data_IF_431609422475
#
_entry.id   IF_431609422475
#
_cell.length_a   1.000
_cell.length_b   1.000
_cell.length_c   1.000
_cell.angle_alpha   90.00
_cell.angle_beta   90.00
_cell.angle_gamma   90.00
#
_symmetry.space_group_name_H-M   'P 1'
#
loop_
_entity.id
_entity.type
_entity.pdbx_description
1 polymer ?
#
# COMPACT_ATOMS: atom_id res chain seq x y z
N UNK A 1 -2.49 25.19 -20.43
CA UNK A 1 -1.04 24.17 -20.42
C UNK A 1 -0.27 25.22 -18.97
N UNK A 2 0.23 24.80 -18.16
CA UNK A 2 1.68 25.26 -16.80
C UNK A 2 2.40 25.90 -18.16
N UNK A 3 2.76 26.75 -17.26
CA UNK A 3 4.07 27.96 -17.83
C UNK A 3 4.81 27.78 -16.73
N UNK A 4 4.98 26.83 -15.59
CA UNK A 4 6.01 26.61 -14.92
C UNK A 4 6.10 25.37 -13.69
N UNK A 5 6.72 25.24 -13.57
CA UNK A 5 7.01 23.80 -12.14
C UNK A 5 5.63 23.92 -11.44
N UNK A 6 5.58 25.06 -10.41
CA UNK A 6 4.40 24.88 -9.60
C UNK A 6 3.50 25.04 -9.67
N UNK A 7 2.87 25.65 -11.37
CA UNK A 7 1.98 25.74 -11.83
C UNK A 7 1.19 24.05 -12.48
N UNK A 8 2.26 23.29 -12.87
CA UNK A 8 2.13 21.76 -12.99
C UNK A 8 2.01 21.04 -12.48
N UNK A 9 2.51 21.24 -11.17
CA UNK A 9 2.54 20.54 -9.67
C UNK A 9 1.27 20.96 -8.91
N UNK A 10 1.13 22.30 -9.26
CA UNK A 10 -0.88 22.31 -8.53
C UNK A 10 -1.83 21.74 -9.67
N UNK A 11 -1.44 22.06 -10.64
CA UNK A 11 -2.82 21.25 -12.06
C UNK A 11 -2.51 19.92 -11.78
N UNK A 12 -1.61 18.86 -11.46
CA UNK A 12 -2.08 17.80 -11.08
C UNK A 12 -2.64 17.03 -10.30
N UNK A 13 -1.89 17.78 -9.12
CA UNK A 13 -2.59 17.58 -7.55
C UNK A 13 -3.94 18.18 -7.33
N UNK A 14 -4.40 19.15 -8.10
CA UNK A 14 -5.92 19.82 -8.25
C UNK A 14 -6.91 18.48 -8.94
N UNK A 15 -5.90 18.16 -10.45
CA UNK A 15 -6.95 17.26 -11.41
C UNK A 15 -7.06 15.98 -9.93
N UNK A 16 -6.08 15.30 -9.76
CA UNK A 16 -6.34 14.26 -9.04
C UNK A 16 -7.18 14.19 -7.59
N UNK A 17 -7.36 15.71 -7.24
CA UNK A 17 -8.33 16.00 -6.36
C UNK A 17 -9.68 15.94 -6.70
N UNK A 18 -9.72 15.93 -8.07
CA UNK A 18 -11.19 16.10 -8.86
C UNK A 18 -11.52 14.76 -9.02
N UNK A 19 -10.50 13.66 -9.28
CA UNK A 19 -11.12 12.28 -9.97
C UNK A 19 -11.52 11.88 -8.43
N UNK A 20 -10.62 11.84 -6.89
CA UNK A 20 -11.10 11.53 -5.89
C UNK A 20 -12.76 11.69 -5.46
N UNK A 21 -13.10 12.84 -5.73
CA UNK A 21 -14.42 13.46 -5.87
C UNK A 21 -15.49 12.39 -6.22
N UNK A 22 -14.90 12.69 -8.08
CA UNK A 22 -15.71 12.09 -8.97
C UNK A 22 -16.10 10.44 -8.54
N UNK A 23 -15.14 10.10 -8.35
CA UNK A 23 -15.08 8.34 -7.60
C UNK A 23 -15.02 8.31 -5.98
N UNK A 24 -15.55 9.27 -5.50
CA UNK A 24 -16.06 9.02 -3.98
C UNK A 24 -14.66 8.10 -3.14
N UNK A 25 -13.87 8.30 -3.68
CA UNK A 25 -12.83 7.42 -3.03
C UNK A 25 -12.38 7.57 -1.97
N UNK A 26 -12.76 8.80 -0.96
CA UNK A 26 -12.44 9.26 0.58
C UNK A 26 -13.81 8.71 1.38
N UNK A 27 -14.79 8.46 1.02
CA UNK A 27 -15.69 7.62 1.83
C UNK A 27 -15.99 6.29 1.47
N UNK A 28 -15.17 6.01 0.51
CA UNK A 28 -15.03 4.40 0.09
C UNK A 28 -14.30 3.99 1.25
N UNK A 29 -12.87 4.64 1.07
CA UNK A 29 -11.59 3.53 2.00
C UNK A 29 -12.30 4.13 3.43
N UNK A 30 -12.75 5.42 4.13
CA UNK A 30 -13.24 6.01 5.02
C UNK A 30 -13.89 4.54 5.37
N UNK A 31 -14.93 3.72 5.09
CA UNK A 31 -15.71 2.76 5.41
C UNK A 31 -14.78 1.10 5.90
N UNK A 32 -13.87 1.48 4.50
CA UNK A 32 -13.44 -0.39 4.69
C UNK A 32 -11.50 -0.22 4.80
N UNK A 33 -11.04 0.79 5.48
CA UNK A 33 -9.28 1.43 5.32
C UNK A 33 -8.47 0.92 3.92
N UNK A 34 -7.39 0.50 3.77
CA UNK A 34 -6.63 0.25 3.34
C UNK A 34 -6.21 1.60 2.12
N UNK A 35 -6.06 1.38 1.17
CA UNK A 35 -4.91 2.14 -0.02
C UNK A 35 -6.09 3.24 -0.79
N UNK A 36 -5.64 4.04 -1.74
CA UNK A 36 -6.32 4.12 -3.13
C UNK A 36 -5.76 3.17 -3.88
N UNK A 37 -7.33 1.96 -4.44
CA UNK A 37 -7.26 1.28 -5.65
C UNK A 37 -7.11 1.73 -7.13
N UNK A 38 -5.66 2.09 -7.48
CA UNK A 38 -5.72 2.80 -8.69
C UNK A 38 -6.09 2.02 -9.70
N UNK A 39 -6.16 0.74 -10.14
CA UNK A 39 -6.94 -0.31 -11.25
C UNK A 39 -7.93 -0.09 -11.15
N UNK A 40 -8.97 -0.17 -9.58
CA UNK A 40 -10.22 -0.15 -9.83
C UNK A 40 -10.48 1.68 -9.72
N UNK A 41 -10.14 2.75 -10.11
CA UNK A 41 -9.85 3.81 -10.55
C UNK A 41 -9.88 3.80 -12.20
N UNK A 42 -8.90 3.47 -12.90
CA UNK A 42 -8.84 3.02 -13.78
C UNK A 42 -10.25 2.25 -14.88
N UNK A 43 -10.00 1.42 -14.29
CA UNK A 43 -11.58 0.72 -14.66
C UNK A 43 -12.88 1.51 -14.40
N UNK A 44 -12.96 2.20 -13.33
CA UNK A 44 -14.27 2.59 -13.60
C UNK A 44 -14.38 4.07 -14.26
N UNK A 45 -13.50 4.26 -15.12
CA UNK A 45 -13.09 4.95 -16.19
C UNK A 45 -13.11 4.39 -17.65
N UNK A 46 -13.70 3.42 -17.51
CA UNK A 46 -13.51 2.38 -18.90
C UNK A 46 -12.22 3.02 -19.73
N UNK A 47 -11.09 2.87 -18.61
CA UNK A 47 -10.09 3.33 -19.74
C UNK A 47 -9.50 1.53 -19.29
N UNK A 48 -9.00 1.44 -20.80
CA UNK A 48 -8.56 -0.55 -21.49
C UNK A 48 -7.05 -0.24 -20.68
N UNK A 49 -6.66 -0.95 -19.54
CA UNK A 49 -5.49 -1.45 -18.79
C UNK A 49 -4.64 -2.76 -19.38
N UNK A 50 -3.72 -2.65 -19.90
CA UNK A 50 -2.85 -4.02 -20.00
C UNK A 50 -1.65 -4.32 -19.21
N UNK A 51 -1.52 -5.01 -18.28
CA UNK A 51 -0.07 -5.59 -17.59
C UNK A 51 0.53 -6.33 -18.53
N UNK A 52 1.97 -6.20 -18.70
CA UNK A 52 2.69 -7.20 -19.30
C UNK A 52 3.83 -6.94 -19.57
N UNK A 53 5.34 -7.97 -19.74
CA UNK A 53 6.47 -7.82 -19.33
C UNK A 53 6.78 -6.91 -20.31
N UNK A 54 7.56 -5.66 -19.96
CA UNK A 54 8.36 -4.44 -20.74
C UNK A 54 9.46 -4.23 -20.05
N UNK A 55 10.51 -4.66 -21.34
CA UNK A 55 12.13 -4.32 -20.99
C UNK A 55 12.08 -2.98 -21.34
N UNK A 56 12.97 -2.20 -20.27
CA UNK A 56 13.58 -0.92 -20.29
C UNK A 56 12.14 -0.05 -20.40
N UNK A 57 10.76 -0.19 -20.54
CA UNK A 57 9.58 0.72 -19.99
C UNK A 57 8.86 0.55 -18.95
N UNK A 58 8.38 1.30 -17.49
CA UNK A 58 7.45 1.19 -16.81
C UNK A 58 6.47 1.38 -17.40
N UNK A 59 5.89 2.03 -18.28
CA UNK A 59 4.20 2.24 -18.55
C UNK A 59 4.27 2.72 -19.63
N UNK A 60 2.99 3.36 -20.23
CA UNK A 60 2.65 3.96 -21.28
C UNK A 60 1.00 4.03 -21.81
N UNK A 61 0.89 5.46 -21.77
CA UNK A 61 -0.21 6.12 -22.29
C UNK A 61 -0.39 5.75 -23.94
N UNK A 62 -1.39 5.40 -24.58
CA UNK A 62 -1.63 5.74 -25.80
C UNK A 62 -2.96 6.33 -25.80
N UNK A 63 -3.10 8.03 -26.66
CA UNK A 63 -4.73 8.11 -26.81
C UNK A 63 -5.02 8.10 -28.38
N UNK A 64 -4.42 7.41 -29.03
CA UNK A 64 -4.59 6.80 -30.71
C UNK A 64 -4.38 5.52 -31.16
N UNK A 65 -5.52 4.61 -31.82
CA UNK A 65 -6.95 5.13 -32.06
C UNK A 65 -7.54 5.26 -30.92
N UNK A 66 -7.77 4.67 -29.67
CA UNK A 66 -8.24 4.89 -28.63
C UNK A 66 -7.59 4.91 -27.39
N UNK A 67 -7.78 5.58 -26.12
CA UNK A 67 -7.28 5.70 -25.28
C UNK A 67 -6.91 4.36 -24.59
N UNK A 68 -5.64 4.31 -24.00
CA UNK A 68 -5.41 3.11 -23.03
C UNK A 68 -3.88 2.78 -22.49
N UNK A 69 -3.51 2.24 -21.36
CA UNK A 69 -2.35 2.20 -20.35
C UNK A 69 -1.84 0.67 -20.63
N UNK A 70 -0.61 1.06 -20.51
CA UNK A 70 0.34 -0.34 -20.41
C UNK A 70 0.97 0.18 -19.30
N UNK A 71 1.14 -1.24 -18.43
CA UNK A 71 1.66 -1.37 -17.17
C UNK A 71 2.99 -2.64 -17.39
N UNK A 72 4.28 -2.30 -16.96
CA UNK A 72 4.97 -3.88 -16.44
C UNK A 72 4.81 -4.47 -15.65
N UNK A 73 5.04 -5.39 -16.02
CA UNK A 73 5.07 -6.53 -14.85
C UNK A 73 6.05 -7.02 -13.96
N UNK A 74 7.30 -6.30 -14.41
CA UNK A 74 9.00 -6.09 -14.31
C UNK A 74 8.89 -5.63 -12.63
N UNK A 75 8.26 -5.04 -12.26
CA UNK A 75 8.44 -4.21 -11.31
C UNK A 75 7.30 -4.66 -10.32
N UNK A 76 8.17 -4.40 -8.51
CA UNK A 76 6.81 -4.71 -7.55
C UNK A 76 6.03 -3.25 -7.54
N UNK A 77 4.70 -3.97 -6.81
CA UNK A 77 3.34 -3.67 -6.94
C UNK A 77 3.30 -2.21 -6.43
N UNK A 78 4.22 -1.46 -5.99
CA UNK A 78 4.46 -0.22 -5.47
C UNK A 78 4.77 0.94 -6.79
N UNK A 79 5.39 0.22 -7.41
CA UNK A 79 6.02 0.89 -9.18
C UNK A 79 4.98 0.75 -9.68
N UNK A 80 4.21 -0.24 -10.10
CA UNK A 80 2.77 -0.41 -11.09
C UNK A 80 2.20 0.09 -10.60
N UNK A 81 1.38 0.08 -9.30
CA UNK A 81 0.59 1.36 -8.93
C UNK A 81 0.59 2.41 -9.07
N UNK A 82 2.09 3.19 -9.12
CA UNK A 82 2.71 4.23 -9.36
C UNK A 82 2.69 5.07 -10.78
N UNK A 83 3.23 3.75 -11.67
CA UNK A 83 3.22 4.09 -13.08
C UNK A 83 1.68 4.23 -13.77
N UNK A 84 0.74 3.24 -13.06
CA UNK A 84 -0.45 3.60 -13.31
C UNK A 84 -1.68 4.57 -12.72
N UNK A 85 -0.85 4.94 -11.59
CA UNK A 85 -1.18 6.45 -11.90
C UNK A 85 -0.99 7.51 -12.06
N UNK A 86 0.22 7.74 -12.42
CA UNK A 86 1.14 8.47 -13.86
C UNK A 86 0.16 8.26 -15.19
N UNK A 87 -0.02 7.39 -15.96
CA UNK A 87 -0.44 7.15 -17.20
C UNK A 87 -2.07 7.64 -16.66
N UNK A 88 -2.55 7.36 -15.68
CA UNK A 88 -3.82 7.51 -15.15
C UNK A 88 -4.17 9.14 -15.32
N UNK A 89 -2.95 10.05 -14.79
CA UNK A 89 -2.89 11.35 -14.69
C UNK A 89 -3.15 11.82 -16.28
N UNK A 90 -2.15 11.22 -16.80
CA UNK A 90 -2.17 11.71 -18.65
C UNK A 90 -3.85 11.43 -19.46
N UNK A 91 -4.22 10.44 -19.18
CA UNK A 91 -5.83 10.49 -20.08
C UNK A 91 -6.78 11.05 -19.01
N UNK A 92 -6.71 11.49 -17.63
CA UNK A 92 -7.34 12.56 -17.01
C UNK A 92 -7.51 13.68 -17.24
N UNK A 93 -6.23 14.04 -17.72
CA UNK A 93 -5.87 15.61 -17.68
C UNK A 93 -5.36 15.76 -19.51
N UNK A 94 -5.66 15.10 -20.43
CA UNK A 94 -5.94 14.60 -21.71
C UNK A 94 -4.47 14.81 -21.93
N UNK A 95 -3.55 14.85 -21.91
CA UNK A 95 -2.20 15.30 -22.18
C UNK A 95 -2.09 14.41 -23.66
N UNK A 96 -1.31 14.98 -24.29
CA UNK A 96 -1.03 14.70 -25.73
C UNK A 96 0.18 13.60 -26.02
N UNK A 97 -0.02 12.26 -26.09
CA UNK A 97 0.71 11.26 -26.34
C UNK A 97 2.03 11.83 -27.14
N UNK A 98 3.36 11.46 -26.58
CA UNK A 98 4.69 12.01 -27.12
C UNK A 98 4.90 10.97 -28.29
N UNK A 99 4.39 11.68 -29.49
CA UNK A 99 4.35 11.09 -30.87
C UNK A 99 5.71 11.06 -31.70
N UNK A 100 6.07 12.52 -31.23
CA UNK A 100 7.84 12.35 -31.89
C UNK A 100 8.44 11.82 -30.86
N UNK A 101 8.90 10.48 -31.97
CA UNK A 101 10.37 9.32 -31.90
C UNK A 101 9.90 8.30 -31.87
N UNK A 102 10.39 7.45 -32.46
CA UNK A 102 10.48 5.89 -32.81
C UNK A 102 11.27 5.90 -31.24
N UNK A 103 11.74 6.31 -29.92
CA UNK A 103 11.75 6.12 -28.80
C UNK A 103 10.98 5.73 -27.93
N UNK A 104 9.54 6.06 -28.41
CA UNK A 104 8.32 5.36 -27.22
C UNK A 104 8.81 4.06 -26.77
N UNK A 105 9.40 3.26 -26.88
CA UNK A 105 9.92 2.25 -26.02
C UNK A 105 11.02 1.85 -25.41
N UNK A 106 11.67 3.44 -25.65
CA UNK A 106 12.72 3.58 -24.36
C UNK A 106 12.99 4.84 -23.44
N UNK A 107 11.86 4.79 -22.65
CA UNK A 107 11.79 6.01 -21.54
C UNK A 107 12.13 5.23 -20.28
N UNK A 108 13.95 5.85 -19.90
CA UNK A 108 13.97 5.49 -18.69
C UNK A 108 13.83 6.64 -18.07
N UNK A 109 14.18 6.91 -16.47
CA UNK A 109 13.65 7.48 -16.00
C UNK A 109 13.84 8.83 -15.77
N UNK A 110 14.83 9.54 -16.47
CA UNK A 110 16.02 11.00 -16.29
C UNK A 110 15.76 11.81 -16.78
N UNK A 111 15.18 11.84 -18.44
CA UNK A 111 15.18 12.53 -20.10
C UNK A 111 14.29 13.11 -20.34
N UNK A 112 13.47 13.91 -19.88
CA UNK A 112 12.34 14.65 -20.57
C UNK A 112 12.88 15.56 -21.75
N UNK A 113 12.34 15.40 -22.82
CA UNK A 113 12.32 16.18 -23.92
C UNK A 113 11.69 17.80 -23.30
N UNK A 114 12.56 19.04 -24.14
CA UNK A 114 11.97 20.27 -23.08
C UNK A 114 10.52 20.79 -23.46
N UNK A 115 9.60 19.58 -24.38
CA UNK A 115 8.58 20.16 -24.97
C UNK A 115 7.38 19.80 -23.81
N UNK A 116 8.05 18.44 -23.28
CA UNK A 116 6.92 17.34 -22.63
C UNK A 116 7.22 17.43 -21.18
N UNK A 117 8.04 18.24 -20.80
CA UNK A 117 8.66 18.54 -18.93
C UNK A 117 7.67 18.76 -18.65
N UNK A 118 6.35 20.12 -18.55
CA UNK A 118 4.90 20.06 -17.87
C UNK A 118 4.17 19.12 -17.77
N UNK A 119 3.91 18.34 -18.76
CA UNK A 119 2.87 17.23 -18.97
C UNK A 119 3.29 15.98 -18.07
N UNK A 120 4.61 15.65 -17.71
CA UNK A 120 4.92 14.60 -16.65
C UNK A 120 5.17 14.97 -15.79
N UNK A 121 5.25 16.31 -15.75
CA UNK A 121 5.04 16.97 -14.20
C UNK A 121 3.85 16.85 -13.31
N UNK A 122 2.81 17.75 -14.15
CA UNK A 122 1.68 17.19 -13.90
C UNK A 122 0.89 15.77 -13.75
N UNK A 123 1.61 14.84 -14.51
CA UNK A 123 1.42 13.35 -14.19
C UNK A 123 1.86 13.10 -13.38
N UNK A 124 3.11 13.56 -12.91
CA UNK A 124 3.97 12.48 -11.83
C UNK A 124 3.62 13.27 -10.31
N UNK A 125 2.50 14.99 -10.49
CA UNK A 125 2.10 15.58 -9.45
C UNK A 125 0.88 14.72 -8.86
N UNK A 126 0.18 14.66 -10.32
CA UNK A 126 -1.54 13.71 -9.93
C UNK A 126 -0.71 12.30 -9.35
N UNK A 127 -0.01 11.27 -9.89
CA UNK A 127 0.11 10.22 -9.21
C UNK A 127 0.50 10.48 -7.98
N UNK A 128 1.26 11.05 -7.30
CA UNK A 128 1.58 11.58 -5.81
C UNK A 128 -0.06 12.15 -5.05
N UNK A 129 -0.25 12.70 -6.00
CA UNK A 129 -2.17 13.42 -5.04
C UNK A 129 -2.76 12.20 -5.00
N UNK A 130 -3.06 11.46 -6.10
CA UNK A 130 -4.08 10.61 -6.34
C UNK A 130 -3.95 9.51 -5.32
N UNK A 131 -2.41 8.98 -5.07
CA UNK A 131 -1.97 7.79 -3.85
C UNK A 131 -1.33 8.22 -3.02
N UNK A 132 -1.45 9.03 -2.21
CA UNK A 132 -1.01 9.67 -1.30
C UNK A 132 -1.33 10.75 -0.90
N UNK A 133 -2.83 10.86 -1.02
CA UNK A 133 -3.66 12.44 -0.69
C UNK A 133 -3.42 12.64 0.65
N UNK A 134 -3.48 14.02 1.30
CA UNK A 134 -3.36 14.17 2.73
C UNK A 134 -4.23 13.54 3.87
N UNK A 135 -5.55 13.14 3.12
CA UNK A 135 -6.78 13.03 3.78
C UNK A 135 -6.60 11.43 4.54
N UNK A 136 -5.57 10.38 3.33
CA UNK A 136 -5.22 8.94 3.74
C UNK A 136 -4.36 9.18 4.89
N UNK A 137 -3.49 9.93 4.39
CA UNK A 137 -2.09 10.12 5.68
C UNK A 137 -2.85 10.32 7.12
N UNK A 138 -4.21 11.51 7.32
CA UNK A 138 -4.28 11.64 8.60
C UNK A 138 -5.52 10.59 9.27
N UNK A 139 -6.04 9.70 7.47
CA UNK A 139 -6.89 8.61 8.33
C UNK A 139 -6.33 7.48 8.90
N UNK A 140 -4.69 7.20 8.35
CA UNK A 140 -4.16 6.07 8.75
C UNK A 140 -3.49 6.53 10.16
N UNK A 141 -2.91 7.63 10.22
CA UNK A 141 -2.72 8.09 11.65
C UNK A 141 -3.72 8.10 12.59
N UNK A 142 -5.16 8.65 12.35
CA UNK A 142 -6.11 8.56 13.31
C UNK A 142 -6.15 6.96 14.18
N UNK A 143 -6.47 6.13 13.01
CA UNK A 143 -6.71 4.52 13.13
C UNK A 143 -5.71 4.33 14.42
N UNK A 144 -4.44 4.71 13.45
CA UNK A 144 -2.82 4.03 14.32
C UNK A 144 -2.61 4.68 15.85
N UNK A 145 -3.47 5.92 16.00
CA UNK A 145 -2.86 6.59 16.96
C UNK A 145 -1.26 7.73 16.70
N UNK A 146 -1.07 7.55 15.29
CA UNK A 146 0.22 8.24 15.12
C UNK A 146 -0.11 9.84 15.18
N UNK A 147 0.68 10.43 15.60
CA UNK A 147 0.88 11.95 15.80
C UNK A 147 2.02 12.25 14.65
N UNK A 148 1.73 13.16 14.22
CA UNK A 148 3.14 13.75 13.30
C UNK A 148 4.18 13.67 13.46
N UNK A 149 4.60 13.88 14.59
CA UNK A 149 6.21 14.03 15.05
C UNK A 149 6.37 12.56 15.25
N UNK A 150 5.32 11.22 15.58
CA UNK A 150 6.05 9.75 15.06
C UNK A 150 6.22 9.55 14.08
N UNK A 151 5.69 10.18 13.07
CA UNK A 151 5.84 9.91 11.58
C UNK A 151 7.53 10.35 11.03
N UNK A 152 8.14 10.93 12.39
CA UNK A 152 9.47 11.07 12.11
C UNK A 152 10.76 9.63 11.99
N UNK A 153 9.90 8.86 13.09
CA UNK A 153 10.19 7.47 12.93
C UNK A 153 10.55 6.47 11.97
N UNK A 154 11.56 5.52 11.60
CA UNK A 154 11.68 5.17 10.33
C UNK A 154 10.70 4.16 10.17
N UNK A 155 10.76 3.04 11.20
CA UNK A 155 9.62 2.37 11.68
C UNK A 155 7.93 2.32 11.36
N UNK A 156 8.05 3.66 11.63
CA UNK A 156 6.22 4.27 11.44
C UNK A 156 6.09 4.70 10.37
N UNK A 157 6.98 5.62 9.46
CA UNK A 157 6.95 5.29 8.47
C UNK A 157 6.82 4.65 6.94
N UNK A 158 7.59 3.66 7.54
CA UNK A 158 8.06 2.21 6.69
C UNK A 158 6.47 1.50 6.73
N UNK A 159 6.05 1.58 8.21
CA UNK A 159 4.28 1.13 8.15
C UNK A 159 3.03 2.06 7.47
N UNK A 160 3.32 2.86 7.56
CA UNK A 160 2.54 3.80 6.66
C UNK A 160 2.53 3.67 5.08
N UNK A 161 4.09 3.79 4.67
CA UNK A 161 3.84 3.19 3.00
C UNK A 161 3.32 2.32 2.82
N UNK A 162 3.39 1.13 3.55
CA UNK A 162 2.68 -0.06 3.27
C UNK A 162 1.22 -0.26 3.40
N UNK A 163 0.38 0.66 4.33
CA UNK A 163 -0.80 0.73 4.52
C UNK A 163 -1.43 1.97 2.86
N UNK A 164 -0.60 2.87 2.65
CA UNK A 164 -0.92 3.58 1.71
C UNK A 164 -0.75 2.82 0.41
N UNK A 165 -0.07 2.03 0.33
CA UNK A 165 0.26 1.03 -1.19
C UNK A 165 1.42 1.80 -1.84
N UNK A 166 1.89 2.54 -1.08
CA UNK A 166 3.46 3.37 -1.45
C UNK A 166 4.57 2.84 -1.25
N UNK A 167 6.04 3.27 -2.32
CA UNK A 167 7.25 2.83 -1.43
C UNK A 167 7.42 3.49 -0.43
N UNK A 168 8.53 3.30 0.61
CA UNK A 168 9.24 4.01 1.71
C UNK A 168 9.66 5.54 1.03
N UNK A 169 10.50 5.49 -0.19
CA UNK A 169 11.05 6.81 -0.35
C UNK A 169 9.55 7.50 -1.34
N UNK A 170 9.07 7.05 -1.65
CA UNK A 170 7.84 8.02 -1.84
C UNK A 170 7.39 8.74 -0.82
N UNK A 171 6.83 7.90 0.00
CA UNK A 171 5.75 8.32 0.89
C UNK A 171 6.66 8.90 2.14
N UNK A 172 8.20 9.21 2.41
CA UNK A 172 9.22 10.09 2.70
C UNK A 172 9.25 11.13 2.41
N UNK A 173 9.52 11.18 1.17
CA UNK A 173 9.20 12.45 0.16
C UNK A 173 7.97 13.10 0.33
N UNK A 174 6.79 12.25 0.20
CA UNK A 174 5.67 13.39 0.37
C UNK A 174 5.01 13.39 1.61
N UNK A 175 5.69 13.31 2.43
CA UNK A 175 5.38 13.76 4.17
C UNK A 175 6.66 15.53 4.10
N UNK A 176 7.47 15.33 3.63
CA UNK A 176 8.08 16.45 3.51
C UNK A 176 7.58 16.99 2.96
N UNK A 177 6.94 17.00 1.37
CA UNK A 177 6.25 17.87 0.25
C UNK A 177 4.59 18.56 0.97
N UNK A 178 4.25 17.71 1.99
CA UNK A 178 3.28 18.06 2.64
C UNK A 178 3.92 19.06 3.99
N UNK A 179 5.13 18.77 4.45
CA UNK A 179 5.46 19.69 5.49
C UNK A 179 5.03 19.43 7.19
N UNK A 180 5.10 18.01 6.99
CA UNK A 180 4.74 16.87 8.03
C UNK A 180 5.83 16.93 8.94
N UNK A 181 7.16 16.71 7.77
CA UNK A 181 8.43 16.25 8.52
C UNK A 181 9.58 17.82 7.64
N UNK A 182 10.39 17.25 8.28
CA UNK A 182 11.34 18.35 7.98
C UNK A 182 12.09 18.04 6.62
N UNK A 183 13.03 18.68 5.87
CA UNK A 183 14.03 17.92 4.78
C UNK A 183 15.30 17.48 5.88
N UNK A 184 15.35 17.92 6.63
CA UNK A 184 16.56 17.07 7.25
C UNK A 184 15.88 15.73 8.16
N UNK A 185 14.27 15.35 8.76
CA UNK A 185 13.79 14.62 8.95
C UNK A 185 13.97 13.37 7.67
N UNK A 186 13.16 14.03 6.42
CA UNK A 186 13.03 13.46 5.18
C UNK A 186 14.79 12.45 4.89
N UNK A 187 15.42 13.77 4.73
CA UNK A 187 17.10 12.80 4.63
C UNK A 187 17.58 11.79 5.62
N UNK A 188 17.40 12.16 6.99
CA UNK A 188 17.36 10.74 8.00
C UNK A 188 16.39 9.75 7.93
N UNK A 189 15.62 9.82 7.03
CA UNK A 189 14.38 8.68 6.87
C UNK A 189 14.81 7.52 5.94
N UNK A 190 15.29 8.77 4.87
CA UNK A 190 15.78 7.40 3.44
C UNK A 190 16.98 7.11 3.46
N UNK A 191 18.07 7.56 5.15
CA UNK A 191 19.17 6.42 4.94
C UNK A 191 18.82 5.39 5.47
N UNK A 192 17.72 5.22 6.00
CA UNK A 192 17.45 3.63 6.38
C UNK A 192 16.94 3.32 5.59
N UNK A 193 17.69 1.74 5.42
CA UNK A 193 17.22 0.94 4.42
C UNK A 193 15.76 0.00 4.53
N UNK A 194 15.15 -0.04 4.05
CA UNK A 194 14.27 -0.63 4.42
C UNK A 194 14.30 -2.15 5.32
N UNK A 195 15.61 -2.86 4.07
CA UNK A 195 15.86 -4.15 4.85
C UNK A 195 15.74 -4.30 6.58
N UNK A 196 16.62 -3.65 6.92
CA UNK A 196 16.79 -2.87 8.19
C UNK A 196 15.15 -3.30 9.16
N UNK A 197 14.72 -2.41 8.62
CA UNK A 197 13.40 -2.60 9.45
C UNK A 197 12.50 -3.26 9.40
N UNK A 198 12.81 -4.70 8.55
CA UNK A 198 12.07 -5.79 8.30
C UNK A 198 12.67 -6.80 8.90
N UNK A 199 14.38 -6.58 8.94
CA UNK A 199 14.84 -7.67 10.21
C UNK A 199 14.45 -7.09 11.45
N UNK A 200 14.44 -5.93 11.96
CA UNK A 200 14.07 -5.39 13.21
C UNK A 200 12.00 -5.96 13.23
N UNK A 201 11.69 -5.83 12.43
CA UNK A 201 10.39 -6.37 12.52
C UNK A 201 10.15 -7.74 12.82
N UNK A 202 11.19 -8.91 12.32
CA UNK A 202 11.38 -10.37 12.36
C UNK A 202 11.77 -11.05 13.69
N UNK A 203 12.85 -10.04 14.40
CA UNK A 203 13.65 -10.79 15.42
C UNK A 203 14.76 -11.43 15.19
N UNK A 204 14.90 -12.49 15.40
CA UNK A 204 15.37 -14.07 15.17
C UNK A 204 14.80 -14.65 13.85
N UNK A 205 13.93 -14.15 13.11
CA UNK A 205 13.49 -15.06 12.47
C UNK A 205 13.82 -14.72 11.08
N UNK A 206 14.56 -15.30 10.10
CA UNK A 206 15.34 -15.09 9.06
C UNK A 206 14.23 -16.24 7.54
N UNK A 207 13.59 -15.10 7.05
CA UNK A 207 12.83 -15.53 5.77
C UNK A 207 13.95 -15.92 4.76
N UNK A 208 13.64 -16.70 3.42
CA UNK A 208 14.59 -16.95 2.32
C UNK A 208 14.88 -15.95 1.47
N UNK A 209 14.34 -14.76 1.66
CA UNK A 209 14.48 -13.83 0.65
C UNK A 209 14.18 -12.44 1.39
N UNK A 210 13.97 -10.89 1.37
CA UNK A 210 13.41 -9.89 2.16
C UNK A 210 12.54 -8.97 0.94
N UNK A 211 12.11 -9.59 -0.11
CA UNK A 211 11.83 -9.05 -1.28
C UNK A 211 10.06 -8.57 -0.47
N UNK A 212 9.90 -9.56 0.30
CA UNK A 212 8.53 -9.17 0.69
C UNK A 212 8.49 -8.07 1.41
N UNK A 213 7.30 -7.47 1.56
CA UNK A 213 7.07 -6.60 2.75
C UNK A 213 6.69 -7.18 4.26
N UNK A 214 7.03 -6.60 5.61
CA UNK A 214 6.71 -7.21 6.60
C UNK A 214 5.68 -6.22 7.32
N UNK A 215 4.84 -6.40 7.32
CA UNK A 215 3.11 -5.85 8.44
C UNK A 215 3.35 -6.32 9.69
N UNK A 216 3.51 -5.04 10.60
CA UNK A 216 3.26 -4.83 11.88
C UNK A 216 1.66 -4.59 11.85
N UNK A 217 1.05 -5.59 12.27
CA UNK A 217 -0.41 -5.49 12.96
C UNK A 217 -1.03 -5.72 14.48
N UNK A 218 -1.62 -4.50 14.24
CA UNK A 218 -2.63 -4.57 15.45
C UNK A 218 -3.75 -4.90 16.05
N UNK A 219 -4.62 -4.34 17.17
CA UNK A 219 -6.02 -4.32 17.10
C UNK A 219 -6.21 -3.07 16.45
N UNK A 220 -5.66 -2.31 16.56
CA UNK A 220 -5.63 -0.65 15.47
C UNK A 220 -5.69 -0.95 13.75
N UNK A 221 -5.60 -2.21 13.44
CA UNK A 221 -6.08 -2.93 11.97
C UNK A 221 -7.22 -3.54 12.15
N UNK A 222 -8.06 -3.18 13.23
CA UNK A 222 -9.57 -3.96 13.36
C UNK A 222 -10.19 -3.39 11.89
N UNK A 223 -11.08 -4.41 11.12
CA UNK A 223 -11.93 -4.25 10.17
C UNK A 223 -11.50 -3.67 9.27
N UNK A 224 -9.52 -3.42 8.76
CA UNK A 224 -8.96 -2.65 7.73
C UNK A 224 -8.91 -3.61 6.77
N UNK A 225 -8.41 -2.76 5.91
CA UNK A 225 -8.02 -3.95 4.25
C UNK A 225 -6.99 -3.29 4.05
N UNK A 226 -5.58 -4.86 3.58
CA UNK A 226 -4.58 -4.91 3.17
C UNK A 226 -4.71 -5.31 2.07
N UNK A 227 -3.87 -4.80 1.15
CA UNK A 227 -3.90 -4.83 0.15
C UNK A 227 -2.17 -5.34 -0.12
N UNK A 228 -1.60 -6.53 -0.54
CA UNK A 228 -0.29 -7.07 -0.36
C UNK A 228 0.09 -8.08 -1.45
N UNK A 229 0.61 -8.80 -0.98
CA UNK A 229 1.55 -9.94 -2.10
C UNK A 229 1.83 -11.22 -1.21
N UNK A 230 1.76 -12.44 -1.85
CA UNK A 230 1.63 -13.74 -1.17
C UNK A 230 3.49 -13.76 -0.69
N UNK A 231 4.27 -12.99 -0.77
CA UNK A 231 5.39 -13.20 -0.28
C UNK A 231 5.59 -12.59 0.73
N UNK A 232 4.82 -11.30 1.49
CA UNK A 232 4.73 -10.64 2.00
C UNK A 232 4.97 -11.41 3.79
N UNK A 233 5.38 -10.84 5.22
CA UNK A 233 4.62 -11.52 6.35
C UNK A 233 3.98 -10.72 7.02
N UNK A 234 3.25 -11.59 7.99
CA UNK A 234 2.54 -10.67 8.78
C UNK A 234 3.47 -11.13 10.67
N UNK A 235 3.64 -9.79 10.82
CA UNK A 235 4.13 -9.34 12.55
C UNK A 235 2.68 -9.32 13.36
N UNK A 236 1.82 -10.00 13.71
CA UNK A 236 0.78 -9.78 14.39
C UNK A 236 1.21 -9.79 16.10
N UNK A 237 0.85 -8.25 16.91
CA UNK A 237 1.25 -7.78 17.68
C UNK A 237 0.28 -7.55 18.77
N UNK A 238 -0.34 -8.62 19.67
CA UNK A 238 -1.61 -8.38 20.18
C UNK A 238 -1.55 -8.41 21.54
N UNK A 239 -2.29 -7.96 22.50
CA UNK A 239 -2.34 -8.08 23.61
C UNK A 239 -3.23 -8.82 24.08
N UNK A 240 -2.65 -10.13 24.73
CA UNK A 240 -3.36 -11.03 25.51
C UNK A 240 -3.68 -11.27 27.31
N UNK A 241 -4.40 -11.20 27.55
CA UNK A 241 -5.47 -11.67 28.65
C UNK A 241 -4.83 -13.22 29.01
N UNK A 242 -3.82 -13.16 29.49
CA UNK A 242 -3.31 -14.51 29.30
C UNK A 242 -3.58 -14.97 30.66
N UNK A 243 -3.30 -14.19 32.09
CA UNK A 243 -4.08 -14.11 33.43
C UNK A 243 -5.47 -14.66 33.51
N UNK A 244 -6.26 -13.94 32.82
CA UNK A 244 -7.68 -14.35 32.95
C UNK A 244 -7.67 -15.83 31.86
N UNK A 245 -7.10 -16.22 31.67
CA UNK A 245 -7.74 -17.56 30.57
C UNK A 245 -7.64 -17.40 29.01
N UNK A 246 -7.70 -15.68 28.92
CA UNK A 246 -7.70 -15.64 27.52
C UNK A 246 -6.64 -15.89 26.31
N UNK A 247 -6.79 -16.45 25.16
CA UNK A 247 -5.75 -16.62 24.06
C UNK A 247 -6.49 -16.48 23.00
N UNK A 248 -5.21 -16.07 21.94
CA UNK A 248 -5.95 -15.68 20.97
C UNK A 248 -5.53 -17.09 19.83
N UNK A 249 -6.89 -17.51 19.71
CA UNK A 249 -6.64 -18.50 18.20
C UNK A 249 -6.23 -18.54 17.51
N UNK A 250 -5.05 -19.38 17.00
CA UNK A 250 -4.38 -19.43 16.10
C UNK A 250 -4.85 -20.52 15.01
N UNK A 251 -5.55 -21.41 15.50
CA UNK A 251 -6.41 -22.15 14.25
C UNK A 251 -7.42 -21.64 13.70
N UNK A 252 -7.78 -20.48 14.10
CA UNK A 252 -8.48 -19.89 12.93
C UNK A 252 -7.51 -18.87 12.01
N UNK A 253 -6.35 -18.31 12.14
CA UNK A 253 -5.15 -17.53 11.75
C UNK A 253 -4.99 -19.18 10.29
N UNK A 254 -4.26 -19.66 11.09
CA UNK A 254 -4.17 -21.06 10.10
C UNK A 254 -5.60 -21.59 9.17
N UNK A 255 -6.56 -21.58 9.53
CA UNK A 255 -7.85 -21.39 9.07
C UNK A 255 -7.94 -20.47 7.93
N UNK A 256 -7.47 -19.14 7.96
CA UNK A 256 -7.48 -18.44 7.30
C UNK A 256 -6.64 -18.28 5.79
N UNK A 257 -5.41 -18.91 5.48
CA UNK A 257 -4.41 -19.64 4.62
C UNK A 257 -3.22 -19.29 5.51
N UNK A 258 -3.00 -18.70 6.65
CA UNK A 258 -1.92 -18.55 6.88
C UNK A 258 -0.79 -19.57 8.05
N UNK A 259 0.15 -19.84 6.95
CA UNK A 259 1.25 -20.54 8.00
C UNK A 259 1.97 -19.54 9.29
N UNK A 260 1.72 -20.29 10.44
CA UNK A 260 2.64 -19.50 11.64
C UNK A 260 4.12 -20.12 11.56
N UNK A 261 4.86 -18.75 11.33
CA UNK A 261 6.34 -19.44 11.56
C UNK A 261 7.20 -19.10 12.33
N UNK A 262 6.45 -18.18 13.53
CA UNK A 262 6.76 -18.00 15.10
C UNK A 262 5.60 -17.15 15.75
N UNK A 263 5.93 -18.09 17.17
CA UNK A 263 4.85 -17.46 17.99
C UNK A 263 5.55 -17.34 19.48
N UNK A 264 5.40 -16.22 19.96
CA UNK A 264 6.22 -15.84 21.04
C UNK A 264 5.13 -15.09 22.01
N UNK A 265 5.75 -15.04 23.33
CA UNK A 265 5.05 -14.19 24.43
C UNK A 265 5.51 -12.98 24.52
N UNK A 266 5.69 -12.00 24.73
CA UNK A 266 6.68 -10.90 25.06
C UNK A 266 5.41 -10.40 26.70
N UNK A 267 6.89 -9.97 27.69
CA UNK A 267 6.27 -9.29 28.54
C UNK A 267 6.00 -8.08 28.36
N UNK A 268 4.50 -7.52 28.81
CA UNK A 268 4.24 -5.89 28.50
C UNK A 268 4.76 -4.84 29.62
N UNK A 269 4.87 -5.61 30.90
CA UNK A 269 5.72 -4.81 32.02
C UNK A 269 6.50 -6.24 32.77
N UNK A 270 7.95 -5.58 32.45
CA UNK A 270 8.51 -6.65 33.05
C UNK A 270 8.61 -7.01 34.70
N UNK A 271 8.08 -5.71 35.58
CA UNK A 271 7.90 -5.82 36.96
C UNK A 271 6.50 -6.44 37.28
N UNK A 272 5.09 -6.58 36.43
CA UNK A 272 3.93 -6.70 36.93
C UNK A 272 3.57 -8.51 36.54
N UNK A 273 3.90 -9.02 37.64
CA UNK A 273 3.39 -10.53 37.84
C UNK A 273 1.63 -10.40 37.52
N UNK A 274 1.05 -11.44 36.85
CA UNK A 274 0.14 -11.72 35.94
C UNK A 274 -0.55 -10.51 35.28
N UNK A 275 0.07 -9.58 34.54
CA UNK A 275 -0.78 -8.54 34.18
C UNK A 275 -0.76 -9.19 32.31
N UNK A 276 -1.27 -8.08 31.82
CA UNK A 276 -1.71 -8.73 30.26
C UNK A 276 -0.16 -8.70 29.88
N UNK A 277 -0.02 -10.21 28.94
CA UNK A 277 1.29 -9.98 27.73
C UNK A 277 1.19 -9.48 26.55
N UNK A 278 2.14 -9.54 25.60
CA UNK A 278 1.70 -9.37 24.25
C UNK A 278 2.29 -10.66 23.62
N UNK A 279 0.89 -11.15 23.17
CA UNK A 279 1.31 -12.07 22.13
C UNK A 279 2.04 -11.64 20.73
N UNK A 280 2.95 -12.06 19.99
CA UNK A 280 3.71 -11.63 18.70
C UNK A 280 3.42 -13.02 18.01
N UNK A 281 2.86 -13.60 16.90
CA UNK A 281 3.02 -13.78 15.80
C UNK A 281 3.08 -13.32 14.59
N UNK A 282 4.41 -14.23 14.17
CA UNK A 282 4.81 -14.35 13.15
C UNK A 282 4.09 -14.85 11.56
N UNK A 283 3.83 -14.40 10.80
CA UNK A 283 2.55 -15.67 9.67
C UNK A 283 3.17 -15.42 8.45
N UNK A 284 3.29 -16.04 7.38
CA UNK A 284 3.06 -16.29 5.87
C UNK A 284 2.12 -16.61 5.49
N UNK A 285 1.31 -15.98 4.21
CA UNK A 285 0.57 -16.45 3.36
C UNK A 285 0.85 -17.63 2.89
N UNK A 286 0.27 -18.79 2.55
CA UNK A 286 0.03 -20.05 2.30
C UNK A 286 -0.11 -19.89 0.56
N UNK A 287 -0.82 -19.44 0.37
CA UNK A 287 -1.19 -18.87 -1.15
C UNK A 287 -1.41 -17.67 -1.72
N UNK A 288 -0.80 -17.31 -3.23
CA UNK A 288 -1.52 -15.88 -3.39
C UNK A 288 -3.28 -15.57 -3.25
N UNK A 289 -4.07 -14.97 -2.65
CA UNK A 289 -5.00 -15.45 -2.33
C UNK A 289 -5.65 -14.21 -1.83
N UNK A 290 -7.30 -13.63 -2.03
CA UNK A 290 -8.13 -12.94 -1.00
C UNK A 290 -9.28 -13.38 -0.24
N UNK A 291 -9.20 -12.91 0.78
CA UNK A 291 -10.11 -13.27 1.70
C UNK A 291 -10.40 -12.61 2.65
N UNK A 292 -10.36 -12.88 4.04
CA UNK A 292 -11.03 -12.02 5.47
C UNK A 292 -9.64 -13.16 6.71
N UNK A 293 -9.05 -12.69 7.05
CA UNK A 293 -8.01 -12.90 8.39
C UNK A 293 -8.83 -12.96 9.62
N UNK A 294 -9.50 -13.73 10.74
CA UNK A 294 -10.31 -13.31 11.69
C UNK A 294 -9.91 -14.23 12.87
N UNK A 295 -9.00 -13.83 13.71
CA UNK A 295 -8.98 -14.16 14.92
C UNK A 295 -9.64 -13.88 16.29
N UNK A 296 -9.81 -14.34 17.38
CA UNK A 296 -10.85 -14.45 18.83
C UNK A 296 -9.84 -14.35 19.91
N UNK A 297 -9.53 -14.02 20.64
CA UNK A 297 -9.09 -14.12 22.28
C UNK A 297 -10.05 -14.80 22.76
N UNK A 298 -10.41 -15.81 23.35
CA UNK A 298 -10.81 -16.76 23.85
C UNK A 298 -10.96 -17.49 25.30
N UNK A 299 -11.38 -17.82 25.87
CA UNK A 299 -11.04 -18.80 27.13
C UNK A 299 -10.93 -20.44 25.84
N UNK A 300 -10.19 -21.51 26.27
CA UNK A 300 -10.46 -22.65 25.22
C UNK A 300 -11.78 -23.48 26.10
N UNK A 301 -12.05 -23.40 26.75
CA UNK A 301 -12.77 -24.08 27.96
C UNK A 301 -14.29 -23.42 27.87
N UNK A 302 -14.20 -22.29 27.09
CA UNK A 302 -15.66 -21.23 27.48
C UNK A 302 -15.72 -20.45 26.13
N UNK A 303 -15.35 -21.36 25.10
CA UNK A 303 -15.52 -20.68 23.96
C UNK A 303 -16.79 -19.46 22.93
N UNK A 304 -17.80 -20.00 24.33
CA UNK A 304 -18.72 -18.86 23.27
C UNK A 304 -18.75 -17.86 23.02
N UNK A 305 -17.81 -17.26 24.03
CA UNK A 305 -17.85 -15.64 24.10
C UNK A 305 -15.99 -15.12 23.74
N UNK A 306 -16.00 -14.43 22.95
CA UNK A 306 -14.58 -13.94 22.22
C UNK A 306 -14.29 -12.87 23.42
N UNK A 307 -13.42 -11.97 23.97
CA UNK A 307 -12.74 -11.36 24.73
C UNK A 307 -12.47 -9.90 24.16
N UNK A 308 -11.99 -10.13 23.03
CA UNK A 308 -11.36 -9.27 21.57
C UNK A 308 -11.28 -10.18 20.41
N UNK A 309 -11.70 -9.70 19.54
CA UNK A 309 -11.17 -9.87 18.06
C UNK A 309 -10.24 -8.80 17.25
N UNK A 310 -9.98 -9.44 16.23
CA UNK A 310 -8.89 -9.13 14.82
C UNK A 310 -9.77 -9.79 13.59
N UNK A 311 -10.15 -8.57 12.96
CA UNK A 311 -10.64 -9.29 11.18
C UNK A 311 -9.98 -8.17 10.73
N UNK A 312 -9.05 -8.92 9.47
CA UNK A 312 -8.70 -7.96 8.50
C UNK A 312 -9.32 -8.82 7.16
N UNK A 313 -9.55 -7.92 6.02
CA UNK A 313 -10.08 -7.69 4.78
C UNK A 313 -8.87 -8.05 3.97
N UNK A 314 -8.35 -8.83 2.89
CA UNK A 314 -7.17 -8.65 2.30
C UNK A 314 -7.05 -9.07 1.00
N UNK A 315 -6.18 -8.97 0.11
CA UNK A 315 -5.81 -9.44 -1.00
C UNK A 315 -4.25 -9.33 -1.73
N UNK A 316 -3.49 -10.43 -1.67
CA UNK A 316 -2.30 -11.21 -1.47
C UNK A 316 -1.97 -11.48 -3.08
N UNK A 317 -3.02 -11.34 -4.03
CA UNK A 317 -2.75 -11.24 -5.19
C UNK A 317 -1.76 -10.37 -6.02
N UNK A 318 -0.97 -9.46 -5.64
CA UNK A 318 -0.04 -8.95 -6.04
C UNK A 318 1.42 -9.65 -5.98
N UNK A 319 2.53 -8.97 -6.61
CA UNK A 319 2.01 -7.72 -7.51
C UNK A 319 1.12 -8.54 -8.98
N UNK A 320 0.89 -7.66 -9.74
CA UNK A 320 -0.30 -7.71 -10.84
C UNK A 320 0.39 -8.71 -11.74
N UNK A 321 0.28 -9.43 -12.48
CA UNK A 321 0.76 -10.74 -13.70
C UNK A 321 0.46 -10.37 -15.07
N UNK A 322 0.93 -10.77 -15.84
CA UNK A 322 0.64 -10.92 -17.46
C UNK A 322 -0.99 -10.75 -17.55
N UNK A 323 -1.71 -9.75 -18.25
CA UNK A 323 -3.08 -9.85 -18.82
C UNK A 323 -3.87 -8.81 -17.78
N UNK A 324 -5.29 -8.96 -17.25
CA UNK A 324 -5.81 -7.86 -16.81
C UNK A 324 -5.29 -7.72 -15.17
N UNK A 325 -5.74 -6.69 -15.00
CA UNK A 325 -5.65 -6.03 -13.22
C UNK A 325 -6.52 -6.85 -12.93
N UNK A 326 -6.13 -6.83 -11.16
CA UNK A 326 -7.06 -7.65 -10.38
C UNK A 326 -8.48 -6.73 -10.57
N UNK A 327 -8.58 -5.41 -10.48
CA UNK A 327 -9.85 -5.12 -11.00
C UNK A 327 -10.87 -5.48 -11.60
N UNK A 328 -10.16 -5.91 -12.64
CA UNK A 328 -10.72 -6.30 -13.93
C UNK A 328 -11.23 -7.41 -14.11
N UNK A 329 -10.55 -8.40 -13.62
CA UNK A 329 -11.15 -10.22 -12.93
C UNK A 329 -11.96 -9.86 -12.01
N UNK A 330 -11.91 -9.14 -11.45
CA UNK A 330 -13.08 -8.76 -10.04
C UNK A 330 -14.34 -8.94 -10.57
N UNK A 331 -14.22 -7.80 -11.63
CA UNK A 331 -15.50 -7.51 -12.67
C UNK A 331 -15.96 -8.66 -13.04
N UNK A 332 -15.16 -9.14 -13.70
CA UNK A 332 -15.53 -10.38 -14.70
C UNK A 332 -16.03 -11.15 -13.94
N UNK A 333 -15.81 -11.59 -13.00
CA UNK A 333 -16.00 -12.57 -12.06
C UNK A 333 -16.85 -12.50 -11.16
N UNK A 334 -17.64 -11.27 -10.77
CA UNK A 334 -18.64 -10.83 -9.78
C UNK A 334 -20.09 -10.33 -11.18
N UNK A 335 -19.63 -10.30 -12.50
CA UNK A 335 -20.52 -10.83 -13.60
C UNK A 335 -21.11 -12.11 -13.99
N UNK A 336 -20.47 -12.99 -14.12
CA UNK A 336 -20.49 -14.09 -14.23
C UNK A 336 -21.30 -15.23 -13.51
#
# INVERSE_FOLDING_TARGET
MARDYDSAVRAGAMAAGRLHRRLDTQALIGRHGGNVDVFGAIHALDLPLLLRPLKGLLGAYLSSPAPGVLVTTERPMSIQRFTAAHELGHFFMRHEPSLDDESILRRMPMSPEPGNQFQETEADAFAIAFMIPKWLIALHCARQGWTVDELRRPNIAYQLSLRIGASYEATCRTLFRYKLISDAVMRELLETKPRSLKVDLLHDYRPADYRGDVWLLTERDEGARIDGSRNDLFVLRLKEHSGGGFLWDLDQLMASGFAVVRDEREAFDAEAVGGPVVRRVTAAPEAAQRGRMSLNERRPWQSATANASLTIDFDFTGPEQEGLSRAERRHLLEAA
#
